data_IF_944762370294
#
_entry.id   IF_944762370294
#
_cell.length_a   1.000
_cell.length_b   1.000
_cell.length_c   1.000
_cell.angle_alpha   90.00
_cell.angle_beta   90.00
_cell.angle_gamma   90.00
#
_symmetry.space_group_name_H-M   'P 1'
#
loop_
_entity.id
_entity.type
_entity.pdbx_description
1 polymer ?
#
# COMPACT_ATOMS: atom_id res chain seq x y z
N UNK A 1 7.13 -17.65 -17.19
CA UNK A 1 7.14 -17.11 -16.33
C UNK A 1 6.29 -15.94 -16.10
N UNK A 2 5.10 -16.05 -15.75
CA UNK A 2 4.12 -14.78 -15.72
C UNK A 2 5.06 -13.71 -14.65
N UNK A 3 5.14 -12.26 -15.29
CA UNK A 3 5.76 -11.45 -14.29
C UNK A 3 5.29 -11.01 -12.67
N UNK A 4 5.52 -11.15 -11.61
CA UNK A 4 4.70 -10.29 -10.60
C UNK A 4 3.41 -9.24 -11.06
N UNK A 5 2.43 -9.20 -10.93
CA UNK A 5 1.43 -8.63 -11.09
C UNK A 5 0.83 -7.65 -10.01
N UNK A 6 1.41 -6.15 -10.24
CA UNK A 6 1.03 -5.15 -9.20
C UNK A 6 -0.29 -4.93 -8.87
N UNK A 7 -1.20 -5.21 -7.73
CA UNK A 7 -2.45 -4.82 -7.69
C UNK A 7 -2.51 -4.28 -6.35
N UNK A 8 -3.69 -3.41 -6.51
CA UNK A 8 -4.15 -2.84 -5.08
C UNK A 8 -5.42 -3.33 -4.83
N UNK A 9 -6.02 -2.69 -3.44
CA UNK A 9 -6.90 -3.79 -3.25
C UNK A 9 -7.75 -2.74 -2.47
N UNK A 10 -8.88 -1.94 -2.60
CA UNK A 10 -9.63 -0.93 -2.39
C UNK A 10 -11.04 -1.21 -1.18
N UNK A 11 -11.27 -0.94 -0.29
CA UNK A 11 -12.56 -0.89 0.30
C UNK A 11 -13.23 0.05 -0.02
N UNK A 12 -14.92 0.35 -0.09
CA UNK A 12 -15.47 1.17 0.34
C UNK A 12 -16.47 1.37 1.27
N UNK A 13 -16.92 2.32 1.94
CA UNK A 13 -17.75 2.63 2.98
C UNK A 13 -19.51 3.25 2.53
N UNK A 14 -19.21 3.55 1.43
CA UNK A 14 -20.33 4.26 0.98
C UNK A 14 -20.96 3.32 -0.13
N UNK A 15 -21.00 2.43 -1.35
CA UNK A 15 -21.29 1.72 -1.92
C UNK A 15 -22.03 0.65 -1.26
N UNK A 16 -23.65 0.24 -1.07
CA UNK A 16 -24.20 -0.53 -0.62
C UNK A 16 -23.76 -1.84 -1.09
N UNK A 17 -23.31 -2.32 -2.17
CA UNK A 17 -22.59 -3.35 -2.54
C UNK A 17 -21.59 -4.16 -2.64
N UNK A 18 -20.41 -3.23 -2.94
CA UNK A 18 -19.07 -4.00 -2.86
C UNK A 18 -18.51 -3.61 -1.33
N UNK A 19 -17.56 -4.81 -0.98
CA UNK A 19 -17.06 -4.93 -0.27
C UNK A 19 -15.34 -4.65 -0.36
N UNK A 20 -15.06 -5.34 -1.48
CA UNK A 20 -13.49 -4.63 -1.96
C UNK A 20 -13.44 -4.89 -3.33
N UNK A 21 -12.47 -3.86 -3.72
CA UNK A 21 -12.19 -4.01 -5.52
C UNK A 21 -10.70 -4.01 -5.69
N UNK A 22 -10.27 -5.04 -6.10
CA UNK A 22 -9.02 -5.42 -6.71
C UNK A 22 -8.96 -5.27 -8.10
N UNK A 23 -7.88 -4.24 -7.92
CA UNK A 23 -7.52 -3.64 -9.87
C UNK A 23 -5.98 -3.54 -9.73
N UNK A 24 -5.51 -3.47 -10.99
CA UNK A 24 -3.78 -3.67 -11.36
C UNK A 24 -3.84 -1.89 -11.63
N UNK A 25 -2.01 -2.09 -11.10
CA UNK A 25 -2.32 -0.59 -10.98
C UNK A 25 -1.72 0.15 -12.45
N UNK A 26 -1.07 -0.51 -13.40
CA UNK A 26 -1.01 0.05 -14.37
C UNK A 26 -2.20 0.32 -15.31
N UNK A 27 -3.01 -0.45 -15.82
CA UNK A 27 -4.32 -0.27 -16.53
C UNK A 27 -5.57 0.14 -15.83
N UNK A 28 -5.40 0.27 -14.62
CA UNK A 28 -6.50 0.84 -14.03
C UNK A 28 -7.48 -0.50 -14.26
N UNK A 29 -7.08 -1.36 -14.60
CA UNK A 29 -8.19 -2.39 -15.23
C UNK A 29 -8.74 -3.08 -13.63
N UNK A 30 -10.02 -3.31 -13.73
CA UNK A 30 -10.64 -4.15 -12.40
C UNK A 30 -10.46 -5.26 -12.56
N UNK A 31 -9.56 -6.34 -11.58
CA UNK A 31 -9.74 -7.65 -11.76
C UNK A 31 -10.44 -8.59 -10.67
N UNK A 32 -10.52 -8.31 -9.97
CA UNK A 32 -11.67 -8.99 -8.92
C UNK A 32 -12.50 -8.30 -7.59
N UNK A 33 -13.92 -8.66 -7.90
CA UNK A 33 -14.98 -7.74 -6.97
C UNK A 33 -15.39 -8.77 -5.70
N UNK A 34 -14.99 -8.57 -4.60
CA UNK A 34 -15.41 -9.36 -3.84
C UNK A 34 -16.69 -8.52 -3.27
N UNK A 35 -18.10 -8.87 -3.06
CA UNK A 35 -19.35 -8.90 -2.61
C UNK A 35 -19.33 -9.24 -1.04
N UNK A 36 -19.88 -8.86 -0.20
CA UNK A 36 -20.11 -8.89 1.38
C UNK A 36 -20.59 -7.50 2.12
N UNK A 37 -20.65 -6.66 1.74
CA UNK A 37 -21.17 -5.78 2.40
C UNK A 37 -20.11 -4.58 2.72
N UNK A 38 -20.34 -3.39 3.26
CA UNK A 38 -19.86 -2.05 3.68
C UNK A 38 -18.36 -2.70 4.42
N UNK A 39 -16.67 -2.58 4.54
CA UNK A 39 -16.14 -2.32 5.20
C UNK A 39 -15.81 -1.42 5.96
N UNK A 40 -15.33 -1.64 7.32
CA UNK A 40 -15.40 -0.67 8.16
C UNK A 40 -13.62 -0.12 7.86
N UNK A 41 -13.05 1.58 8.08
CA UNK A 41 -11.87 2.20 7.77
C UNK A 41 -11.23 0.36 8.87
N UNK A 42 -10.04 0.57 8.42
CA UNK A 42 -8.86 -0.44 8.79
C UNK A 42 -9.75 -1.67 9.23
N UNK A 43 -10.98 -2.40 8.63
CA UNK A 43 -11.22 -3.56 8.26
C UNK A 43 -10.92 -4.52 7.44
N UNK A 44 -9.85 -4.39 7.04
CA UNK A 44 -9.07 -4.20 5.82
C UNK A 44 -8.27 -5.62 5.94
N UNK A 45 -7.63 -6.85 5.60
CA UNK A 45 -6.56 -7.45 6.01
C UNK A 45 -6.33 -8.86 5.54
N UNK A 46 -4.75 -9.31 4.67
CA UNK A 46 -4.67 -10.39 3.93
C UNK A 46 -4.04 -11.41 4.46
N UNK A 47 -4.27 -11.77 4.76
CA UNK A 47 -3.48 -13.39 5.44
C UNK A 47 -3.28 -14.13 4.11
N UNK A 48 -1.44 -14.56 4.49
CA UNK A 48 -0.87 -15.33 3.89
C UNK A 48 -0.91 -14.97 2.23
N UNK A 49 -1.88 -14.39 1.60
CA UNK A 49 -1.87 -13.76 0.72
C UNK A 49 -2.85 -14.71 -0.42
N UNK A 50 -3.59 -15.68 0.56
CA UNK A 50 -4.66 -16.47 0.30
C UNK A 50 -6.16 -16.46 0.63
N UNK A 51 -5.94 -15.33 1.79
CA UNK A 51 -7.49 -15.02 2.06
C UNK A 51 -7.26 -13.84 2.30
N UNK A 52 -8.30 -13.04 2.23
CA UNK A 52 -9.01 -11.67 2.20
C UNK A 52 -9.71 -11.58 3.32
N UNK A 53 -9.50 -11.02 4.11
CA UNK A 53 -10.80 -10.49 5.29
C UNK A 53 -11.10 -9.17 5.13
N UNK A 54 -12.21 -8.84 5.49
CA UNK A 54 -12.92 -7.55 5.85
C UNK A 54 -13.78 -7.52 7.20
N UNK A 55 -13.59 -6.87 8.04
CA UNK A 55 -14.71 -6.55 9.25
C UNK A 55 -16.14 -5.54 8.79
N UNK A 56 -16.77 -6.10 8.63
CA UNK A 56 -18.19 -5.43 7.92
C UNK A 56 -18.62 -4.24 9.00
N UNK A 57 -18.81 -3.37 8.81
CA UNK A 57 -19.13 -2.20 9.40
C UNK A 57 -20.93 -2.22 10.39
N UNK A 58 -20.82 -2.14 11.27
CA UNK A 58 -21.80 -2.35 12.39
C UNK A 58 -22.67 -3.73 12.69
N UNK A 59 -21.91 -4.67 12.33
CA UNK A 59 -21.89 -6.30 12.26
C UNK A 59 -21.22 -7.00 12.49
N UNK A 60 -21.43 -7.82 13.58
CA UNK A 60 -20.70 -8.78 14.16
C UNK A 60 -19.91 -9.71 13.67
N UNK A 61 -19.27 -9.52 11.91
CA UNK A 61 -18.82 -10.79 11.87
C UNK A 61 -17.66 -10.53 10.25
N UNK A 62 -16.98 -11.19 10.68
CA UNK A 62 -16.01 -10.73 9.82
C UNK A 62 -16.14 -12.05 8.12
N UNK A 63 -15.65 -11.07 7.04
CA UNK A 63 -15.78 -11.89 5.68
C UNK A 63 -14.62 -12.23 5.57
N UNK A 64 -14.69 -13.64 5.14
CA UNK A 64 -13.01 -13.84 4.31
C UNK A 64 -13.30 -14.75 3.17
N UNK A 65 -12.90 -14.14 2.39
CA UNK A 65 -12.85 -14.27 0.88
C UNK A 65 -11.57 -15.38 0.40
N UNK A 66 -11.05 -16.48 -0.41
CA UNK A 66 -10.42 -17.20 -1.04
C UNK A 66 -9.92 -16.35 -2.57
N UNK A 67 -8.61 -16.13 -2.39
CA UNK A 67 -8.20 -14.94 -3.40
C UNK A 67 -8.27 -15.95 -4.91
N UNK A 68 -7.99 -17.22 -4.85
CA UNK A 68 -7.75 -17.98 -5.82
C UNK A 68 -8.67 -18.46 -6.48
N UNK A 69 -10.28 -18.50 -5.83
CA UNK A 69 -11.09 -19.36 -6.08
C UNK A 69 -12.41 -18.31 -6.86
N UNK A 70 -12.65 -18.28 -8.43
CA UNK A 70 -13.68 -17.97 -9.32
C UNK A 70 -14.63 -17.91 -8.40
N UNK A 71 -15.06 -18.53 -7.76
CA UNK A 71 -16.71 -18.73 -6.73
C UNK A 71 -16.54 -17.90 -5.91
N UNK A 72 -16.18 -17.27 -5.01
CA UNK A 72 -15.89 -16.42 -4.10
C UNK A 72 -16.68 -16.86 -2.83
N UNK A 73 -16.57 -17.92 -2.44
CA UNK A 73 -17.30 -18.87 -1.02
C UNK A 73 -16.98 -17.59 0.01
N UNK A 74 -17.85 -16.93 0.29
CA UNK A 74 -17.95 -16.08 1.82
C UNK A 74 -17.69 -17.10 2.95
N UNK A 75 -16.60 -16.99 3.60
CA UNK A 75 -17.10 -16.80 5.17
C UNK A 75 -17.39 -16.38 5.75
N UNK A 76 -17.77 -16.51 6.87
CA UNK A 76 -18.75 -15.85 8.08
C UNK A 76 -17.28 -15.99 9.66
N UNK A 77 -16.92 -15.48 10.09
CA UNK A 77 -16.62 -15.53 11.29
C UNK A 77 -17.15 -14.92 12.08
N UNK A 78 -17.90 -15.18 13.07
CA UNK A 78 -18.83 -14.78 14.03
C UNK A 78 -18.26 -13.91 15.32
N UNK A 79 -18.20 -12.76 15.58
CA UNK A 79 -17.41 -12.48 16.47
C UNK A 79 -18.46 -12.15 17.35
N UNK A 80 -17.47 -11.36 18.99
CA UNK A 80 -18.91 -11.33 19.93
C UNK A 80 -19.65 -9.55 20.03
N UNK A 81 -18.62 -8.59 19.23
CA UNK A 81 -19.57 -7.83 19.25
C UNK A 81 -19.43 -6.97 17.23
N UNK A 82 -19.22 -5.74 17.32
CA UNK A 82 -19.11 -5.08 16.08
C UNK A 82 -17.22 -5.08 16.15
N UNK A 83 -16.58 -5.33 14.38
CA UNK A 83 -15.47 -5.50 14.54
C UNK A 83 -15.44 -3.79 14.20
N UNK A 84 -14.39 -2.97 14.95
CA UNK A 84 -13.54 -1.29 14.89
C UNK A 84 -12.51 -1.58 13.75
N UNK A 85 -11.48 -2.39 13.86
CA UNK A 85 -10.35 -2.41 13.50
C UNK A 85 -10.02 -4.47 13.31
N UNK A 86 -8.61 -4.62 12.48
CA UNK A 86 -8.58 -5.79 12.01
C UNK A 86 -7.26 -5.93 11.30
N UNK A 87 -6.87 -7.11 11.89
CA UNK A 87 -5.09 -7.07 11.39
C UNK A 87 -4.69 -8.68 11.57
N UNK A 88 -4.03 -9.24 10.41
CA UNK A 88 -3.75 -10.25 10.35
C UNK A 88 -1.49 -10.21 10.85
N UNK A 89 -1.37 -11.36 11.31
CA UNK A 89 -0.02 -11.31 11.11
C UNK A 89 0.44 -11.57 10.09
N UNK A 90 1.65 -11.18 9.87
CA UNK A 90 2.66 -11.70 8.27
C UNK A 90 3.18 -12.67 8.26
N UNK A 91 3.14 -13.44 9.10
CA UNK A 91 3.17 -14.81 9.26
C UNK A 91 2.46 -15.94 8.87
N UNK A 92 0.84 -15.26 9.23
CA UNK A 92 -0.30 -15.79 8.77
C UNK A 92 -0.76 -16.79 9.78
N UNK A 93 -0.33 -16.71 11.10
CA UNK A 93 -0.76 -17.75 11.78
C UNK A 93 -1.48 -16.90 12.65
N UNK A 94 -1.54 -15.81 13.23
CA UNK A 94 -2.31 -15.12 14.19
C UNK A 94 -3.39 -13.86 13.41
N UNK A 95 -4.86 -13.88 13.93
CA UNK A 95 -5.88 -12.70 13.61
C UNK A 95 -5.83 -12.12 14.94
N UNK A 96 -5.89 -11.06 14.78
CA UNK A 96 -6.50 -9.81 16.05
C UNK A 96 -7.39 -8.79 15.36
N UNK A 97 -8.57 -8.61 15.88
CA UNK A 97 -9.80 -7.99 15.88
C UNK A 97 -9.57 -7.22 17.41
N UNK A 98 -10.13 -5.73 16.80
CA UNK A 98 -10.60 -4.82 18.03
C UNK A 98 -12.38 -4.91 18.06
N UNK A 99 -12.60 -5.73 19.36
CA UNK A 99 -14.29 -4.95 19.72
C UNK A 99 -14.28 -4.69 21.04
N UNK A 100 -15.04 -2.96 20.29
CA UNK A 100 -14.90 -2.13 21.75
C UNK A 100 -13.21 -1.50 22.24
N UNK A 101 -13.27 -2.14 23.48
CA UNK A 101 -12.22 -1.76 24.38
C UNK A 101 -11.32 -3.38 24.20
N UNK A 102 -11.83 -4.45 23.94
CA UNK A 102 -10.92 -5.82 24.02
C UNK A 102 -10.36 -6.04 22.58
N UNK A 103 -9.21 -6.16 22.63
CA UNK A 103 -8.17 -7.07 21.83
C UNK A 103 -8.93 -8.47 21.54
N UNK A 104 -9.04 -9.34 20.80
CA UNK A 104 -9.44 -10.52 20.58
C UNK A 104 -8.13 -11.36 19.49
N UNK A 105 -7.56 -12.57 20.32
CA UNK A 105 -6.66 -12.85 19.53
C UNK A 105 -7.19 -14.19 19.19
N UNK A 106 -7.14 -14.73 17.99
CA UNK A 106 -6.99 -16.44 17.10
C UNK A 106 -6.08 -16.68 16.70
N UNK A 107 -5.63 -18.09 16.89
CA UNK A 107 -5.40 -18.58 16.03
C UNK A 107 -5.90 -19.22 14.69
N UNK A 108 -5.41 -19.15 13.75
CA UNK A 108 -5.75 -19.38 12.49
C UNK A 108 -5.47 -20.98 11.85
N UNK A 109 -4.91 -21.26 12.37
CA UNK A 109 -4.94 -23.01 12.05
C UNK A 109 -6.10 -23.49 12.59
N UNK A 110 -6.56 -23.32 13.93
CA UNK A 110 -7.21 -24.10 14.81
C UNK A 110 -8.71 -23.37 15.23
N UNK A 111 -8.52 -21.93 14.57
CA UNK A 111 -9.86 -21.32 14.68
C UNK A 111 -10.20 -20.41 15.96
N UNK A 112 -9.54 -21.24 16.56
CA UNK A 112 -9.10 -21.07 18.75
C UNK A 112 -9.18 -19.76 18.73
N UNK A 113 -9.98 -19.09 19.79
CA UNK A 113 -9.49 -17.74 20.83
C UNK A 113 -8.66 -18.09 21.72
N UNK A 114 -7.30 -17.50 21.89
CA UNK A 114 -6.60 -17.66 22.47
C UNK A 114 -6.12 -17.00 23.49
N UNK A 115 -6.20 -15.63 23.46
CA UNK A 115 -6.50 -14.19 24.22
C UNK A 115 -7.24 -13.30 24.02
N UNK A 116 -8.23 -12.96 25.13
CA UNK A 116 -9.00 -11.47 25.32
C UNK A 116 -7.75 -10.63 25.45
N UNK A 117 -7.87 -9.34 25.54
CA UNK A 117 -6.99 -8.57 26.26
C UNK A 117 -7.54 -7.30 25.81
N UNK A 118 -7.84 -6.74 27.85
CA UNK A 118 -8.84 -5.59 28.04
C UNK A 118 -7.97 -4.60 28.83
N UNK A 119 -7.25 -3.63 28.02
CA UNK A 119 -6.57 -2.98 29.03
C UNK A 119 -6.21 -1.70 28.21
N UNK A 120 -7.43 -1.33 27.17
CA UNK A 120 -7.87 0.33 26.65
C UNK A 120 -8.67 0.39 27.66
N UNK A 121 -8.92 1.50 27.94
CA UNK A 121 -10.16 2.03 28.91
C UNK A 121 -10.95 3.05 27.81
N UNK A 122 -11.36 3.11 26.47
CA UNK A 122 -12.17 3.33 25.63
C UNK A 122 -11.62 2.36 23.85
N UNK A 123 -13.01 2.58 22.75
CA UNK A 123 -12.46 1.76 21.59
C UNK A 123 -11.34 1.78 21.05
N UNK A 124 -10.72 0.89 21.30
CA UNK A 124 -9.80 0.37 20.07
C UNK A 124 -10.01 1.25 18.01
N UNK A 125 -8.97 1.91 17.92
CA UNK A 125 -9.46 2.40 16.73
C UNK A 125 -8.25 1.65 15.30
N UNK A 126 -7.19 1.17 16.29
CA UNK A 126 -6.73 1.17 14.87
C UNK A 126 -5.69 -0.60 15.68
N UNK A 127 -5.06 -1.25 14.70
CA UNK A 127 -4.12 -2.88 15.35
C UNK A 127 -3.23 -2.60 14.22
N UNK A 128 -2.10 -3.27 15.14
CA UNK A 128 -1.23 -3.33 13.21
C UNK A 128 0.20 -3.69 14.05
N UNK A 129 0.29 -4.79 13.66
CA UNK A 129 1.61 -6.22 13.73
C UNK A 129 3.06 -5.42 12.96
N UNK A 130 4.03 -5.83 13.61
CA UNK A 130 5.25 -5.57 13.57
C UNK A 130 5.81 -6.56 12.42
N UNK A 131 6.56 -6.23 10.93
CA UNK A 131 6.82 -7.10 10.25
C UNK A 131 7.89 -8.34 10.66
N UNK A 132 8.30 -8.91 11.68
CA UNK A 132 8.10 -9.80 12.15
C UNK A 132 7.53 -10.82 12.94
N UNK A 133 5.89 -10.43 12.67
CA UNK A 133 4.96 -10.83 13.76
C UNK A 133 5.38 -11.28 15.23
N UNK A 134 6.62 -10.55 15.92
CA UNK A 134 7.08 -10.60 17.66
C UNK A 134 6.15 -9.55 18.25
N UNK A 135 5.72 -8.80 17.70
CA UNK A 135 4.51 -7.57 18.55
C UNK A 135 3.71 -7.09 18.09
N UNK A 136 2.64 -6.16 18.17
CA UNK A 136 1.90 -5.98 17.87
C UNK A 136 1.13 -4.77 18.43
N UNK A 137 0.68 -3.58 18.07
CA UNK A 137 0.41 -2.22 18.40
C UNK A 137 -1.37 -2.37 18.19
N UNK A 138 -1.65 -1.62 19.41
CA UNK A 138 -2.95 -1.03 19.67
C UNK A 138 -3.04 0.31 19.93
N UNK A 139 -4.17 1.01 18.94
CA UNK A 139 -4.18 2.37 19.38
C UNK A 139 -5.99 2.64 19.82
N UNK A 140 -5.73 2.73 20.86
CA UNK A 140 -7.40 3.34 21.38
C UNK A 140 -7.90 5.14 21.43
N UNK A 141 -8.96 5.29 21.60
CA UNK A 141 -9.10 6.47 21.78
C UNK A 141 -9.27 7.40 23.27
N UNK A 142 -8.52 6.41 23.78
CA UNK A 142 -8.14 6.31 25.05
C UNK A 142 -6.28 7.22 25.33
N UNK A 143 -6.60 7.90 23.82
CA UNK A 143 -4.87 8.51 23.37
C UNK A 143 -3.84 7.70 24.22
N UNK A 144 -4.07 6.31 24.51
CA UNK A 144 -3.08 5.47 24.73
C UNK A 144 -2.86 4.39 23.26
N UNK A 145 -1.25 4.46 23.53
CA UNK A 145 -0.58 3.00 22.44
C UNK A 145 -0.46 2.22 22.83
N UNK A 146 -0.83 0.87 23.11
CA UNK A 146 0.17 -0.10 23.86
C UNK A 146 0.85 -1.13 22.70
N UNK A 147 2.00 -1.54 23.25
CA UNK A 147 2.89 -2.41 22.64
C UNK A 147 2.77 -3.65 23.42
N UNK A 148 2.34 -4.88 22.43
CA UNK A 148 2.14 -5.89 23.26
C UNK A 148 2.91 -7.13 22.77
N UNK A 149 4.28 -8.03 23.31
CA UNK A 149 4.63 -9.07 23.06
C UNK A 149 3.85 -10.46 22.75
N UNK A 150 4.15 -11.35 21.14
CA UNK A 150 3.61 -12.09 21.62
C UNK A 150 4.71 -13.53 21.50
N UNK A 151 5.85 -13.35 21.80
CA UNK A 151 6.87 -14.16 22.34
C UNK A 151 7.01 -14.13 23.26
N UNK A 152 6.79 -15.52 23.66
CA UNK A 152 6.74 -16.42 24.69
C UNK A 152 8.42 -16.52 25.15
N UNK A 153 9.73 -17.12 24.22
CA UNK A 153 11.17 -17.57 24.41
C UNK A 153 11.73 -16.65 23.27
N UNK A 154 13.03 -16.39 24.35
CA UNK A 154 13.62 -14.96 23.68
C UNK A 154 15.18 -16.67 23.59
N UNK A 155 16.08 -16.23 22.38
CA UNK A 155 17.34 -16.93 21.82
C UNK A 155 18.38 -16.09 22.63
N UNK A 156 19.13 -16.57 22.92
CA UNK A 156 20.62 -16.16 23.02
C UNK A 156 22.14 -17.05 22.73
N UNK A 157 22.62 -16.36 21.65
CA UNK A 157 23.68 -16.98 21.65
C UNK A 157 25.19 -15.96 22.35
N UNK A 158 26.01 -17.03 22.99
CA UNK A 158 27.18 -16.28 23.56
C UNK A 158 28.75 -16.97 22.89
N UNK A 159 30.25 -16.04 23.00
CA UNK A 159 30.86 -17.04 22.73
C UNK A 159 31.59 -18.06 23.65
N UNK A 160 30.50 -18.07 24.87
CA UNK A 160 30.95 -19.54 26.18
C UNK A 160 30.37 -20.56 24.79
N UNK A 161 30.37 -20.46 23.61
CA UNK A 161 29.82 -21.37 22.89
C UNK A 161 28.24 -22.15 23.15
N UNK A 162 27.80 -21.33 23.89
CA UNK A 162 26.04 -21.92 24.43
C UNK A 162 25.31 -21.11 23.60
N UNK A 163 23.84 -21.72 23.10
CA UNK A 163 22.75 -20.98 22.88
C UNK A 163 21.96 -21.75 24.19
N UNK A 164 21.02 -20.54 24.02
CA UNK A 164 19.84 -20.37 25.28
C UNK A 164 18.57 -20.10 24.83
N UNK A 165 17.99 -21.07 25.48
CA UNK A 165 16.45 -20.65 25.34
C UNK A 165 15.53 -20.02 25.89
N UNK A 166 15.47 -19.00 26.16
CA UNK A 166 14.88 -18.47 28.00
C UNK A 166 13.06 -18.70 27.57
N UNK A 167 12.45 -18.48 29.00
CA UNK A 167 11.01 -18.03 28.76
C UNK A 167 11.09 -16.83 29.33
N UNK A 168 9.96 -15.95 28.82
CA UNK A 168 9.88 -15.07 28.82
C UNK A 168 9.34 -14.19 30.25
N UNK A 169 7.81 -15.19 30.18
CA UNK A 169 7.43 -15.29 31.26
C UNK A 169 7.99 -16.02 32.39
N UNK A 170 9.06 -16.47 32.72
CA UNK A 170 9.57 -17.62 33.55
C UNK A 170 11.11 -16.83 34.39
N UNK A 171 11.27 -15.83 33.11
CA UNK A 171 12.66 -15.76 33.22
C UNK A 171 13.69 -16.97 33.50
N UNK A 172 13.07 -18.03 32.63
CA UNK A 172 14.06 -19.10 33.46
C UNK A 172 14.78 -19.76 31.97
N UNK A 173 15.90 -20.15 31.76
CA UNK A 173 16.36 -20.74 30.99
C UNK A 173 15.75 -22.27 30.73
N UNK A 174 15.15 -22.55 29.66
CA UNK A 174 14.38 -24.18 29.64
C UNK A 174 14.91 -24.49 28.80
N UNK A 175 15.81 -24.09 27.91
CA UNK A 175 17.17 -24.98 27.13
C UNK A 175 18.57 -24.51 26.59
N UNK A 176 19.61 -25.35 27.09
CA UNK A 176 21.02 -25.08 26.74
C UNK A 176 21.66 -25.50 25.66
N UNK A 177 22.22 -25.42 24.81
CA UNK A 177 23.26 -26.25 23.52
C UNK A 177 24.04 -25.65 23.45
N UNK A 178 25.33 -26.47 23.33
CA UNK A 178 26.65 -26.42 23.59
C UNK A 178 26.55 -26.85 21.81
N UNK A 179 27.98 -25.75 21.06
CA UNK A 179 28.15 -25.67 19.83
C UNK A 179 29.99 -26.26 19.94
N UNK A 180 30.54 -26.61 19.33
CA UNK A 180 31.72 -26.45 18.85
C UNK A 180 32.63 -25.27 19.14
N UNK A 181 31.92 -24.01 19.22
CA UNK A 181 32.55 -22.68 18.66
C UNK A 181 31.60 -21.61 18.91
N UNK A 182 32.18 -20.71 18.99
CA UNK A 182 31.36 -19.04 19.47
C UNK A 182 30.30 -19.09 18.80
N UNK A 183 28.92 -18.90 19.55
CA UNK A 183 27.78 -18.61 18.16
C UNK A 183 27.98 -16.91 17.47
N UNK A 184 28.03 -16.40 16.26
CA UNK A 184 28.29 -15.40 15.51
C UNK A 184 26.28 -15.01 15.04
N UNK A 185 25.77 -15.67 14.73
CA UNK A 185 24.63 -15.75 14.46
C UNK A 185 23.20 -16.41 14.63
N UNK A 186 22.32 -16.25 15.35
CA UNK A 186 21.56 -16.80 15.66
C UNK A 186 20.05 -16.21 15.67
N UNK A 187 18.96 -16.91 14.63
CA UNK A 187 17.35 -16.72 14.48
C UNK A 187 16.65 -17.81 14.54
N UNK A 188 15.35 -17.59 14.78
CA UNK A 188 14.24 -18.70 15.55
C UNK A 188 13.58 -18.43 13.85
N UNK A 189 13.09 -19.57 13.17
CA UNK A 189 12.12 -19.70 12.16
C UNK A 189 11.37 -20.98 12.06
N UNK A 190 10.22 -20.38 11.24
CA UNK A 190 9.30 -22.39 11.14
C UNK A 190 10.18 -22.99 9.89
N UNK A 191 10.72 -24.10 10.68
CA UNK A 191 10.88 -24.70 9.41
C UNK A 191 10.83 -25.02 8.52
N UNK A 192 11.13 -24.29 7.37
CA UNK A 192 10.19 -24.82 5.67
C UNK A 192 10.43 -26.24 5.77
N UNK A 193 9.58 -26.84 4.95
CA UNK A 193 8.99 -27.77 4.35
C UNK A 193 9.99 -28.69 3.71
N UNK A 194 10.85 -27.48 2.69
CA UNK A 194 12.26 -27.94 1.65
C UNK A 194 13.50 -28.38 2.77
N UNK A 195 13.59 -27.71 3.91
CA UNK A 195 14.44 -28.10 4.97
C UNK A 195 14.84 -29.96 5.02
N UNK A 196 13.10 -30.23 5.64
CA UNK A 196 12.93 -31.69 5.99
C UNK A 196 12.62 -32.18 5.15
N UNK A 197 12.67 -32.40 3.49
CA UNK A 197 12.65 -33.02 2.32
C UNK A 197 14.23 -33.01 1.24
N UNK A 198 14.57 -34.16 1.72
CA UNK A 198 16.03 -34.62 0.97
C UNK A 198 15.46 -34.25 -1.21
N UNK A 199 14.51 -34.08 -1.24
CA UNK A 199 14.17 -34.38 -2.77
C UNK A 199 13.96 -32.72 -3.75
N UNK A 200 13.79 -32.16 -2.69
CA UNK A 200 13.93 -30.31 -3.05
C UNK A 200 14.48 -30.15 -3.47
N UNK A 201 14.15 -29.32 -5.30
CA UNK A 201 15.22 -28.16 -6.00
C UNK A 201 14.32 -26.99 -5.66
N UNK A 202 15.24 -26.03 -5.47
CA UNK A 202 14.77 -24.69 -5.61
C UNK A 202 14.27 -24.50 -6.61
N UNK A 203 13.08 -23.94 -6.71
CA UNK A 203 12.55 -23.27 -7.90
C UNK A 203 12.64 -22.27 -8.85
N UNK A 204 13.68 -21.22 -8.14
CA UNK A 204 14.38 -20.23 -8.72
C UNK A 204 16.00 -20.60 -8.62
N UNK A 205 16.56 -20.45 -10.02
CA UNK A 205 17.44 -20.58 -10.15
C UNK A 205 18.67 -19.14 -9.98
N UNK A 206 19.56 -19.13 -8.53
CA UNK A 206 19.71 -17.94 -8.53
C UNK A 206 21.32 -17.78 -9.52
N UNK A 207 20.38 -16.66 -10.38
CA UNK A 207 22.13 -16.04 -11.48
C UNK A 207 23.13 -15.37 -10.98
N UNK A 208 24.71 -15.69 -11.22
CA UNK A 208 25.16 -14.38 -10.62
C UNK A 208 25.02 -13.34 -10.66
N UNK A 209 24.71 -12.70 -9.50
CA UNK A 209 24.48 -11.36 -9.45
C UNK A 209 25.57 -10.02 -10.03
N UNK A 210 25.60 -9.71 -10.91
CA UNK A 210 26.45 -8.45 -11.37
C UNK A 210 26.70 -7.34 -10.68
N UNK A 211 28.03 -7.34 -10.26
CA UNK A 211 28.95 -6.43 -9.50
C UNK A 211 28.59 -4.95 -10.16
N UNK A 212 28.52 -4.89 -11.04
CA UNK A 212 28.41 -3.70 -11.51
C UNK A 212 27.04 -3.31 -12.04
N UNK A 213 26.39 -2.30 -12.22
CA UNK A 213 25.18 -1.83 -12.85
C UNK A 213 25.25 -1.86 -14.80
N UNK A 214 24.68 -2.08 -14.97
CA UNK A 214 24.46 -2.19 -16.62
C UNK A 214 24.81 -0.47 -17.15
N UNK A 215 25.62 -0.24 -17.71
CA UNK A 215 26.11 1.07 -18.49
C UNK A 215 27.32 1.63 -17.58
N UNK A 216 28.00 0.90 -16.86
CA UNK A 216 29.37 1.07 -16.53
C UNK A 216 30.36 0.52 -16.93
N UNK A 217 30.93 0.22 -18.38
CA UNK A 217 31.94 0.91 -19.21
C UNK A 217 32.24 0.39 -20.67
N UNK A 218 32.47 1.14 -21.18
CA UNK A 218 32.56 1.06 -22.67
C UNK A 218 31.69 1.43 -23.83
N UNK A 219 31.86 2.46 -24.18
CA UNK A 219 31.44 2.69 -25.27
C UNK A 219 29.93 3.48 -25.49
N UNK A 220 29.70 4.69 -25.95
CA UNK A 220 28.64 5.65 -26.73
C UNK A 220 26.91 4.82 -26.92
N UNK A 221 26.30 5.33 -25.57
CA UNK A 221 24.77 5.88 -26.08
C UNK A 221 24.51 6.80 -25.10
N UNK A 222 23.94 7.37 -25.31
CA UNK A 222 23.02 9.07 -24.66
C UNK A 222 21.72 8.08 -24.56
N UNK A 223 21.87 7.71 -22.79
CA UNK A 223 20.59 7.26 -21.95
C UNK A 223 21.10 7.39 -21.15
N UNK A 224 20.33 8.82 -20.34
CA UNK A 224 20.61 9.41 -19.00
C UNK A 224 20.09 8.00 -18.20
N UNK A 225 20.82 8.05 -17.37
CA UNK A 225 20.41 6.65 -16.24
C UNK A 225 19.73 7.39 -15.06
N UNK A 226 18.36 7.26 -15.27
CA UNK A 226 17.55 7.14 -13.82
C UNK A 226 17.08 5.95 -13.38
N UNK A 227 17.37 5.76 -12.17
CA UNK A 227 17.02 4.53 -11.96
C UNK A 227 15.25 3.98 -11.62
N UNK A 228 15.08 3.48 -13.10
CA UNK A 228 13.70 3.43 -13.20
C UNK A 228 13.19 1.70 -13.09
N UNK A 229 12.65 1.30 -11.92
CA UNK A 229 12.54 0.12 -11.41
C UNK A 229 11.21 -0.36 -12.63
N UNK A 230 11.88 -1.04 -13.47
CA UNK A 230 10.69 -1.53 -14.71
C UNK A 230 10.39 -3.50 -13.99
N UNK A 231 9.10 -3.27 -13.72
CA UNK A 231 8.58 -4.30 -13.49
C UNK A 231 8.18 -4.89 -14.55
N UNK A 232 8.21 -5.70 -15.41
CA UNK A 232 7.61 -6.80 -16.60
C UNK A 232 7.14 -5.63 -17.53
N UNK A 233 7.56 -5.52 -18.70
CA UNK A 233 7.50 -6.34 -20.23
C UNK A 233 7.92 -5.28 -20.73
N UNK A 234 8.75 -5.68 -21.17
CA UNK A 234 9.80 -5.60 -22.94
C UNK A 234 10.82 -6.23 -23.42
N UNK A 235 9.72 -7.30 -23.83
CA UNK A 235 10.72 -8.19 -24.64
C UNK A 235 9.31 -8.56 -25.49
N UNK A 236 8.84 -8.19 -27.08
CA UNK A 236 8.99 -7.51 -27.75
C UNK A 236 7.81 -6.62 -28.45
N UNK A 237 8.65 -5.66 -29.73
CA UNK A 237 7.65 -4.93 -30.53
C UNK A 237 8.56 -3.52 -30.68
N UNK A 238 8.92 -2.74 -30.97
CA UNK A 238 9.60 -1.51 -31.32
C UNK A 238 8.69 -0.25 -31.02
N UNK A 239 8.22 -0.05 -29.44
CA UNK A 239 7.15 0.31 -28.89
C UNK A 239 7.87 2.23 -29.87
N UNK A 240 6.87 2.95 -30.33
CA UNK A 240 7.65 4.47 -30.57
C UNK A 240 7.93 4.89 -29.38
N UNK A 241 9.07 5.57 -29.22
CA UNK A 241 9.68 6.29 -28.17
C UNK A 241 8.48 7.45 -27.49
N UNK A 242 8.64 7.33 -26.47
CA UNK A 242 7.72 8.32 -25.74
C UNK A 242 7.70 10.29 -26.45
N UNK A 243 8.91 10.36 -27.50
CA UNK A 243 9.07 11.48 -27.70
C UNK A 243 8.05 11.19 -29.46
N UNK A 244 7.90 10.03 -30.22
CA UNK A 244 7.43 9.51 -31.31
C UNK A 244 5.52 9.75 -30.86
N UNK A 245 4.94 8.96 -29.54
CA UNK A 245 4.17 9.00 -29.25
C UNK A 245 3.46 10.37 -28.76
N UNK A 246 4.18 11.34 -28.00
CA UNK A 246 4.13 12.74 -28.08
C UNK A 246 3.33 13.41 -29.17
N UNK A 247 4.47 13.10 -30.34
CA UNK A 247 4.20 13.47 -32.04
C UNK A 247 2.80 13.09 -32.28
N UNK A 248 2.61 11.71 -32.03
CA UNK A 248 1.47 10.88 -32.97
C UNK A 248 0.03 12.20 -31.82
N UNK A 249 0.42 11.74 -30.47
CA UNK A 249 -0.39 12.64 -30.02
C UNK A 249 -1.15 14.27 -29.99
N UNK A 250 0.12 14.99 -30.45
CA UNK A 250 0.19 16.06 -30.60
C UNK A 250 -0.42 16.24 -32.41
N UNK A 251 -0.22 15.41 -33.10
CA UNK A 251 -0.90 15.33 -35.04
C UNK A 251 -2.55 14.86 -34.40
N UNK A 252 -2.81 13.76 -33.66
CA UNK A 252 -4.17 13.83 -33.02
C UNK A 252 -5.07 14.87 -32.94
N UNK A 253 -4.53 15.51 -31.44
CA UNK A 253 -4.83 17.03 -31.38
C UNK A 253 -5.02 18.22 -31.98
N UNK A 254 -3.86 18.31 -32.78
CA UNK A 254 -4.14 19.36 -34.27
C UNK A 254 -5.13 18.90 -35.14
N UNK A 255 -5.55 17.61 -35.43
CA UNK A 255 -6.15 16.61 -36.59
C UNK A 255 -7.94 17.04 -35.63
N UNK A 256 -7.98 16.75 -34.42
CA UNK A 256 -8.88 16.85 -33.34
C UNK A 256 -8.82 18.41 -33.18
N UNK A 257 -8.15 19.38 -32.99
CA UNK A 257 -8.13 21.10 -33.27
C UNK A 257 -8.87 21.14 -34.50
N UNK A 258 -8.23 20.62 -35.64
CA UNK A 258 -9.02 21.04 -36.93
C UNK A 258 -10.46 20.69 -37.07
N UNK A 259 -11.28 19.76 -36.44
CA UNK A 259 -12.12 19.39 -36.80
C UNK A 259 -13.22 20.17 -35.45
N UNK A 260 -12.66 20.68 -34.76
CA UNK A 260 -13.64 21.31 -33.49
C UNK A 260 -13.44 22.92 -34.43
N UNK A 261 -12.18 23.29 -34.97
CA UNK A 261 -11.86 24.77 -34.71
C UNK A 261 -12.97 25.00 -36.82
N UNK A 262 -13.99 24.03 -37.38
CA UNK A 262 -15.05 24.57 -38.08
C UNK A 262 -16.14 24.72 -37.88
N UNK A 263 -16.50 24.64 -35.99
CA UNK A 263 -17.50 25.20 -35.73
C UNK A 263 -17.14 26.45 -34.62
N UNK A 264 -16.10 26.58 -33.95
CA UNK A 264 -15.64 27.90 -33.21
C UNK A 264 -15.20 28.75 -33.43
N UNK A 265 -14.12 29.07 -34.73
CA UNK A 265 -13.47 30.15 -34.97
C UNK A 265 -13.89 31.51 -34.51
N UNK A 266 -15.01 31.46 -35.39
CA UNK A 266 -16.00 32.82 -34.93
C UNK A 266 -16.21 33.11 -33.86
N UNK A 267 -16.69 32.65 -33.21
CA UNK A 267 -16.66 32.33 -31.42
C UNK A 267 -15.76 32.83 -30.46
N UNK A 268 -14.39 32.25 -30.98
CA UNK A 268 -13.45 32.72 -30.72
C UNK A 268 -12.43 34.33 -31.14
N UNK A 269 -12.99 34.32 -32.39
CA UNK A 269 -12.66 35.69 -32.91
C UNK A 269 -13.26 36.82 -32.48
N UNK A 270 -14.39 36.69 -32.33
CA UNK A 270 -15.65 37.89 -31.00
C UNK A 270 -15.02 37.74 -29.90
N UNK A 271 -14.96 36.71 -29.26
CA UNK A 271 -14.08 36.80 -27.56
C UNK A 271 -13.26 37.28 -27.63
N UNK A 272 -11.90 37.46 -28.44
CA UNK A 272 -10.70 37.92 -28.60
C UNK A 272 -11.14 39.37 -29.04
N UNK A 273 -11.82 39.50 -29.84
CA UNK A 273 -11.86 41.08 -30.13
C UNK A 273 -12.44 42.02 -28.94
N UNK A 274 -13.84 40.86 -28.40
CA UNK A 274 -14.06 41.62 -26.82
C UNK A 274 -13.17 41.67 -25.86
N UNK A 275 -12.34 41.09 -25.69
CA UNK A 275 -11.25 40.95 -24.90
C UNK A 275 -10.33 42.05 -25.12
N UNK A 276 -9.89 42.78 -26.02
CA UNK A 276 -8.73 43.15 -27.02
C UNK A 276 -9.49 44.90 -26.70
N UNK A 277 -10.71 44.99 -26.70
CA UNK A 277 -11.91 46.35 -26.53
C UNK A 277 -11.73 46.80 -24.97
N UNK A 278 -11.74 45.39 -23.86
CA UNK A 278 -11.89 45.63 -22.78
C UNK A 278 -10.31 46.08 -22.46
N UNK A 279 -9.00 45.58 -22.71
CA UNK A 279 -7.83 45.86 -22.27
C UNK A 279 -7.77 47.31 -22.61
N UNK A 280 -8.16 47.43 -23.70
CA UNK A 280 -7.46 48.92 -23.87
C UNK A 280 -8.50 50.01 -23.21
N UNK A 281 -9.61 49.69 -23.03
CA UNK A 281 -10.18 50.48 -22.33
C UNK A 281 -9.67 50.56 -20.88
N UNK A 282 -9.17 49.46 -20.13
CA UNK A 282 -8.69 49.13 -18.81
C UNK A 282 -7.24 50.17 -19.22
N UNK A 283 -6.17 50.44 -20.13
CA UNK A 283 -5.00 50.91 -20.42
C UNK A 283 -5.91 52.54 -20.16
N UNK A 284 -6.50 52.95 -21.05
CA UNK A 284 -7.06 53.91 -20.62
C UNK A 284 -7.35 54.42 -19.51
N UNK A 285 -8.52 53.65 -18.91
CA UNK A 285 -8.37 54.23 -16.98
C UNK A 285 -7.03 53.80 -16.37
N UNK A 286 -6.54 53.44 -16.45
CA UNK A 286 -5.00 53.46 -15.94
C UNK A 286 -4.25 54.83 -16.09
N UNK A 287 -4.77 55.28 -17.82
CA UNK A 287 -3.40 56.51 -18.05
C UNK A 287 -4.30 57.25 -17.64
N UNK A 288 -5.95 57.63 -17.34
CA UNK A 288 -6.61 58.64 -17.18
C UNK A 288 -6.05 58.76 -15.15
N UNK A 289 -5.91 57.83 -14.74
CA UNK A 289 -5.65 57.71 -13.14
C UNK A 289 -4.19 58.32 -12.84
N UNK A 290 -3.48 57.66 -14.07
CA UNK A 290 -1.85 58.21 -13.88
C UNK A 290 -2.19 59.65 -13.93
N UNK A 291 -2.42 60.30 -14.82
CA UNK A 291 -2.81 61.46 -15.02
C UNK A 291 -2.99 62.59 -14.66
N UNK A 292 -4.42 61.68 -13.86
CA UNK A 292 -5.12 62.15 -12.36
C UNK A 292 -4.45 62.56 -11.26
N UNK A 293 -3.53 61.17 -10.89
CA UNK A 293 -2.59 61.46 -9.76
C UNK A 293 -0.81 62.61 -9.64
N UNK A 294 -0.94 62.19 -11.34
CA UNK A 294 0.38 63.40 -11.64
C UNK A 294 0.06 64.39 -11.34
N UNK A 295 -1.16 65.15 -11.68
CA UNK A 295 -1.80 66.56 -11.39
C UNK A 295 -1.97 66.38 -10.30
N UNK A 296 -2.50 65.73 -9.26
CA UNK A 296 -2.76 66.12 -7.94
C UNK A 296 -0.91 66.09 -7.15
N UNK A 297 -0.40 65.69 -7.69
CA UNK A 297 1.11 65.46 -7.11
C UNK A 297 1.77 66.60 -7.31
N UNK A 298 1.63 67.36 -8.63
CA UNK A 298 2.47 68.18 -8.96
C UNK A 298 1.49 69.46 -8.97
N UNK A 299 0.59 70.18 -8.27
CA UNK A 299 0.11 70.81 -8.04
C UNK A 299 0.89 71.62 -6.65
N UNK A 300 1.35 72.80 -6.67
CA UNK A 300 2.48 73.79 -6.24
C UNK A 300 1.38 74.08 -4.73
N UNK A 301 1.62 73.90 -3.79
CA UNK A 301 1.07 74.24 -2.55
C UNK A 301 0.92 75.46 -2.68
N UNK A 302 -0.62 76.04 -2.26
CA UNK A 302 -1.00 77.46 -2.04
C UNK A 302 -1.15 77.70 -0.26
#
# INVERSE_FOLDING_TARGET
MAAPMEVAVCTDSSAHLWSCIVWELHSGANLLTYRGGQAGPRGLALLNGEYLLAAQLGKNYISAWELQRKDQLQQKIMCPGPVTCLTTSPNGLYMLAGIAESIYLWEVSTGNLLVILSRHYQDISCLQFTGDSSHFLSGGKDCLVLVWSLCSVLLSGSHDETVRLWDIQSKQCIRTVTLKGPVTNAFIMLAPVNMLSSDFRPSLPLPHFNKHLLGAEHGDEQHRGGLTLRLGLHQQGSEPSYLERAEQLHVVMCSTMEKNVLGGQDQLRIRITELEDEVQNLRKINRDLFDFSTRIITRPSK
#
